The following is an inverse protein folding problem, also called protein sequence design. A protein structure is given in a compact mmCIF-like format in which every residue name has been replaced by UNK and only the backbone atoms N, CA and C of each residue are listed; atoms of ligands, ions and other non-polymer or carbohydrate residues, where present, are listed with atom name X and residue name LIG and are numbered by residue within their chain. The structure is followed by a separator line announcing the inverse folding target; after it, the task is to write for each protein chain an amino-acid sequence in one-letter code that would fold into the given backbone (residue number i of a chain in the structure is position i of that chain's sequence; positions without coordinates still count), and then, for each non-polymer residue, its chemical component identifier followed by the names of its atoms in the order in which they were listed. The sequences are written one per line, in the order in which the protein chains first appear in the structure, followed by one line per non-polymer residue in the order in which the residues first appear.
data_IF_800529556927
#
_entry.id   IF_800529556927
#
_cell.length_a   1.000
_cell.length_b   1.000
_cell.length_c   1.000
_cell.angle_alpha   90.00
_cell.angle_beta   90.00
_cell.angle_gamma   90.00
#
_symmetry.space_group_name_H-M   'P 1'
#
loop_
_entity.id
_entity.type
_entity.pdbx_description
1 polymer ?
#
# COMPACT_ATOMS: atom_id res chain seq x y z
N UNK A 1 -19.12 27.68 13.84
CA UNK A 1 -20.75 28.01 13.87
C UNK A 1 -21.71 26.58 14.49
N UNK A 2 -21.91 26.98 15.81
CA UNK A 2 -23.02 25.63 15.59
C UNK A 2 -24.78 25.88 15.21
N UNK A 3 -24.94 24.56 15.73
CA UNK A 3 -26.10 24.29 14.39
C UNK A 3 -26.89 23.82 15.66
N UNK A 4 -28.67 23.56 15.36
CA UNK A 4 -29.57 22.55 16.44
C UNK A 4 -29.71 21.57 15.31
N UNK A 5 -30.01 19.94 16.01
CA UNK A 5 -29.95 19.20 15.12
C UNK A 5 -30.78 18.11 15.61
N UNK A 6 -32.25 17.75 15.32
CA UNK A 6 -33.17 17.32 16.18
C UNK A 6 -32.89 15.65 15.89
N UNK A 7 -32.57 14.73 16.75
CA UNK A 7 -32.32 13.63 16.58
C UNK A 7 -33.52 12.46 17.22
N UNK A 8 -34.35 11.15 16.21
CA UNK A 8 -35.38 10.66 16.87
C UNK A 8 -34.36 9.77 17.61
N UNK A 9 -35.05 8.51 17.78
CA UNK A 9 -34.69 7.08 18.99
C UNK A 9 -33.46 6.60 18.43
N UNK A 10 -33.12 6.70 16.99
CA UNK A 10 -32.36 6.10 16.38
C UNK A 10 -31.36 6.50 16.06
N UNK A 11 -31.18 7.84 16.84
CA UNK A 11 -30.02 9.31 16.41
C UNK A 11 -30.47 9.36 14.89
N UNK A 12 -31.20 8.73 14.06
CA UNK A 12 -31.02 9.93 12.58
C UNK A 12 -31.16 11.51 13.00
N UNK A 13 -30.80 12.46 12.21
CA UNK A 13 -31.29 13.40 12.48
C UNK A 13 -32.67 14.00 11.63
N UNK A 14 -33.81 14.23 12.03
CA UNK A 14 -35.09 14.63 11.31
C UNK A 14 -35.00 15.91 11.34
N UNK A 15 -34.66 17.37 11.64
CA UNK A 15 -34.54 18.05 11.72
C UNK A 15 -33.70 18.92 12.17
N UNK A 16 -33.66 20.11 11.44
CA UNK A 16 -32.33 21.39 11.41
C UNK A 16 -32.64 22.57 11.61
N UNK A 17 -31.60 23.58 12.54
CA UNK A 17 -31.72 24.49 12.44
C UNK A 17 -30.63 25.28 12.40
N UNK A 18 -29.82 25.71 11.27
CA UNK A 18 -28.69 25.95 10.79
C UNK A 18 -28.09 27.45 10.96
N UNK A 19 -29.11 28.64 11.35
CA UNK A 19 -28.25 30.20 11.20
C UNK A 19 -29.82 30.81 12.17
N UNK A 20 -29.54 31.99 12.47
CA UNK A 20 -27.92 32.35 13.21
C UNK A 20 -27.88 31.30 14.52
N UNK A 21 -26.65 31.22 14.85
CA UNK A 21 -25.54 30.12 15.55
C UNK A 21 -26.70 30.97 17.72
N UNK A 22 -27.47 31.87 17.78
CA UNK A 22 -28.09 32.16 18.45
C UNK A 22 -30.01 31.59 18.44
N UNK A 23 -29.80 31.49 17.31
CA UNK A 23 -31.46 30.88 17.26
C UNK A 23 -31.20 29.76 17.54
N UNK A 24 -30.24 29.18 17.25
CA UNK A 24 -29.71 27.86 17.36
C UNK A 24 -29.32 27.22 18.50
N UNK A 25 -29.03 27.92 19.91
CA UNK A 25 -29.12 27.67 20.99
C UNK A 25 -30.35 27.72 21.42
N UNK A 26 -31.32 28.67 21.31
CA UNK A 26 -32.88 29.09 21.93
C UNK A 26 -33.70 27.73 21.19
N UNK A 27 -33.45 27.18 20.31
CA UNK A 27 -34.40 26.16 19.82
C UNK A 27 -34.09 24.83 20.30
N UNK A 28 -32.26 25.04 21.03
CA UNK A 28 -32.39 23.51 21.62
C UNK A 28 -33.16 23.82 23.29
N UNK A 29 -32.76 25.04 23.45
CA UNK A 29 -33.09 25.97 25.44
C UNK A 29 -34.76 25.13 24.97
N UNK A 30 -35.53 25.62 24.05
CA UNK A 30 -37.02 25.98 23.92
C UNK A 30 -37.62 24.43 24.13
N UNK A 31 -36.94 23.46 23.13
CA UNK A 31 -37.32 22.76 22.98
C UNK A 31 -36.24 21.57 23.37
N UNK A 32 -36.11 21.25 24.81
CA UNK A 32 -35.16 20.32 25.67
C UNK A 32 -35.48 19.33 25.93
N UNK A 33 -36.42 18.82 25.56
CA UNK A 33 -37.55 17.64 25.91
C UNK A 33 -37.30 17.20 24.05
N UNK A 34 -37.41 17.25 23.36
CA UNK A 34 -37.44 16.98 22.06
C UNK A 34 -36.75 16.35 21.12
N UNK A 35 -35.31 15.77 21.83
CA UNK A 35 -34.33 15.53 21.24
C UNK A 35 -33.18 16.43 20.50
N UNK A 36 -33.24 17.48 20.62
CA UNK A 36 -32.82 18.78 20.17
C UNK A 36 -31.22 18.82 20.44
N UNK A 37 -30.18 18.59 20.00
CA UNK A 37 -28.60 19.22 20.20
C UNK A 37 -27.96 20.00 19.69
N UNK A 38 -27.17 20.82 20.37
CA UNK A 38 -26.33 22.12 19.76
C UNK A 38 -24.65 21.14 19.11
N UNK A 39 -24.59 21.38 18.12
CA UNK A 39 -23.34 20.40 17.48
C UNK A 39 -22.68 22.04 16.56
N UNK A 40 -21.45 21.36 16.50
CA UNK A 40 -20.86 22.11 15.67
C UNK A 40 -21.04 22.17 14.05
N UNK A 41 -21.13 22.56 13.33
CA UNK A 41 -21.44 22.61 12.03
C UNK A 41 -20.45 22.12 11.23
N UNK A 42 -20.38 21.29 10.46
CA UNK A 42 -19.12 21.27 9.39
C UNK A 42 -19.80 21.76 8.08
N UNK A 43 -18.55 22.01 7.43
CA UNK A 43 -18.50 22.76 5.88
C UNK A 43 -19.32 21.59 4.75
N UNK A 44 -19.47 20.41 4.95
CA UNK A 44 -19.85 19.70 3.97
C UNK A 44 -21.32 18.62 4.20
N UNK A 45 -21.72 19.18 5.34
CA UNK A 45 -22.86 18.67 5.79
C UNK A 45 -23.94 19.92 5.11
N UNK A 46 -25.09 19.06 4.30
CA UNK A 46 -26.16 19.29 3.94
C UNK A 46 -27.38 18.84 4.26
N UNK A 47 -27.93 19.56 4.26
CA UNK A 47 -29.76 18.90 5.03
C UNK A 47 -30.36 18.44 3.52
N UNK A 48 -30.17 18.78 2.31
CA UNK A 48 -30.36 18.00 1.00
C UNK A 48 -29.55 16.27 1.12
N UNK A 49 -28.87 15.96 2.52
CA UNK A 49 -28.32 14.80 2.45
C UNK A 49 -27.98 14.45 4.37
N UNK A 50 -28.93 15.13 4.60
CA UNK A 50 -29.13 15.03 6.15
C UNK A 50 -29.33 13.59 6.61
N UNK A 51 -29.91 12.54 6.30
CA UNK A 51 -30.26 11.23 6.35
C UNK A 51 -29.00 10.59 6.57
N UNK A 52 -27.64 11.07 5.76
CA UNK A 52 -26.58 10.22 5.64
C UNK A 52 -25.62 10.67 7.29
N UNK A 53 -26.13 11.59 7.45
CA UNK A 53 -25.58 12.13 9.01
C UNK A 53 -26.17 11.79 10.66
N UNK A 54 -25.15 11.54 11.63
CA UNK A 54 -26.05 11.70 12.83
C UNK A 54 -25.28 12.32 14.13
N UNK A 55 -25.55 12.49 15.23
CA UNK A 55 -24.55 12.82 16.23
C UNK A 55 -23.59 12.40 16.71
N UNK A 56 -22.55 12.11 16.75
CA UNK A 56 -21.63 10.67 18.08
C UNK A 56 -22.00 11.05 19.48
N UNK A 57 -22.25 9.99 19.87
CA UNK A 57 -22.72 10.48 21.49
C UNK A 57 -21.51 10.74 22.45
N UNK A 58 -20.11 10.06 21.69
CA UNK A 58 -18.93 10.08 22.86
C UNK A 58 -18.35 12.03 22.70
N UNK A 59 -18.54 12.59 21.07
CA UNK A 59 -17.61 14.11 21.10
C UNK A 59 -18.81 15.00 21.19
N UNK A 60 -20.75 14.13 20.48
CA UNK A 60 -21.06 15.49 20.32
C UNK A 60 -20.93 16.17 18.80
N UNK A 61 -20.33 15.24 17.92
CA UNK A 61 -19.76 15.63 16.58
C UNK A 61 -21.27 15.23 15.01
N UNK A 62 -21.03 15.85 14.54
CA UNK A 62 -22.10 15.82 12.96
C UNK A 62 -21.10 14.49 12.80
N UNK A 63 -21.44 13.37 11.73
CA UNK A 63 -20.36 12.22 11.40
C UNK A 63 -21.33 11.62 10.80
N UNK A 64 -20.71 10.54 9.69
CA UNK A 64 -21.45 9.99 8.49
C UNK A 64 -21.75 8.84 9.55
N UNK A 65 -23.16 8.03 8.74
CA UNK A 65 -23.90 7.36 9.73
C UNK A 65 -22.78 5.72 9.67
N UNK A 66 -22.56 5.85 7.87
CA UNK A 66 -21.80 4.11 7.72
C UNK A 66 -20.18 4.41 8.26
N UNK A 67 -19.85 5.13 8.40
CA UNK A 67 -18.47 5.34 9.15
C UNK A 67 -18.45 5.66 10.82
N UNK A 68 -19.45 6.60 11.15
CA UNK A 68 -19.53 6.93 12.33
C UNK A 68 -17.78 7.77 13.13
N UNK A 69 -17.38 8.61 12.03
CA UNK A 69 -16.45 9.59 11.08
C UNK A 69 -16.90 10.59 11.01
N UNK A 70 -16.10 11.94 11.55
CA UNK A 70 -16.55 13.28 10.28
C UNK A 70 -15.34 13.11 9.53
N UNK A 71 -16.43 13.89 8.53
CA UNK A 71 -15.40 13.84 7.34
C UNK A 71 -14.07 14.16 7.21
N UNK A 72 -13.36 14.69 8.33
CA UNK A 72 -11.99 14.79 8.34
C UNK A 72 -11.95 13.29 8.55
N UNK A 73 -11.66 12.96 9.92
CA UNK A 73 -11.52 11.83 10.54
C UNK A 73 -11.43 10.76 9.20
N UNK A 74 -12.24 10.26 7.95
CA UNK A 74 -12.18 9.25 6.95
C UNK A 74 -11.52 9.80 5.83
N UNK A 75 -11.12 11.19 5.80
CA UNK A 75 -10.10 11.74 5.22
C UNK A 75 -8.54 11.29 5.68
N UNK A 76 -8.59 11.28 7.16
CA UNK A 76 -7.43 11.13 7.84
C UNK A 76 -7.40 10.02 7.49
N UNK A 77 -8.05 9.02 7.82
CA UNK A 77 -7.94 7.11 7.94
C UNK A 77 -7.64 6.91 6.07
N UNK A 78 -8.75 7.51 5.27
CA UNK A 78 -7.65 7.46 3.97
C UNK A 78 -6.47 7.63 3.14
N UNK A 79 -6.00 8.99 4.09
CA UNK A 79 -4.76 9.14 3.55
C UNK A 79 -3.72 8.55 4.32
N UNK A 80 -3.72 8.17 5.22
CA UNK A 80 -2.92 6.79 6.47
C UNK A 80 -3.27 5.69 5.76
N UNK A 81 -3.91 5.16 5.32
CA UNK A 81 -4.37 4.01 4.32
C UNK A 81 -3.44 3.80 3.51
N UNK A 82 -3.73 5.23 2.92
CA UNK A 82 -2.70 5.21 1.11
C UNK A 82 -1.34 5.46 1.63
N UNK A 83 -1.05 5.96 2.76
CA UNK A 83 0.83 6.17 2.87
C UNK A 83 1.02 4.95 3.50
N UNK A 84 0.08 3.93 4.29
CA UNK A 84 1.10 2.55 4.57
C UNK A 84 1.01 1.66 3.20
N UNK A 85 -0.01 1.70 2.82
CA UNK A 85 0.15 1.03 1.36
C UNK A 85 1.33 1.25 0.39
N UNK A 86 1.58 2.94 0.22
CA UNK A 86 3.00 3.47 -0.16
C UNK A 86 4.29 2.85 0.10
N UNK A 87 3.88 2.94 1.25
CA UNK A 87 5.63 2.44 1.97
C UNK A 87 5.35 0.76 2.14
N UNK A 88 4.46 0.02 2.08
CA UNK A 88 4.59 -1.52 1.71
C UNK A 88 5.14 -1.85 0.23
N UNK A 89 4.50 -0.85 -0.96
CA UNK A 89 5.01 -1.17 -2.26
C UNK A 89 6.40 -0.42 -2.35
N UNK A 90 6.87 0.28 -1.89
CA UNK A 90 7.92 0.62 -2.02
C UNK A 90 8.85 -0.08 -1.18
N UNK A 91 8.97 -0.78 -0.17
CA UNK A 91 9.64 -2.16 0.21
C UNK A 91 9.52 -3.24 -0.57
N UNK A 92 8.48 -3.09 -1.13
CA UNK A 92 8.65 -4.77 -2.35
C UNK A 92 9.58 -4.23 -3.58
N UNK A 93 9.00 -3.09 -4.42
CA UNK A 93 10.22 -2.67 -4.98
C UNK A 93 11.67 -2.78 -4.49
N UNK A 94 11.96 -2.66 -3.44
CA UNK A 94 13.43 -2.37 -2.73
C UNK A 94 13.77 -3.95 -2.94
N UNK A 95 13.08 -4.84 -2.34
CA UNK A 95 13.63 -6.45 -2.56
C UNK A 95 13.59 -6.75 -3.86
N UNK A 96 12.62 -6.64 -4.68
CA UNK A 96 12.88 -6.59 -6.37
C UNK A 96 14.26 -6.36 -7.18
N UNK A 97 14.03 -5.61 -6.68
CA UNK A 97 15.56 -5.09 -6.84
C UNK A 97 17.02 -5.69 -6.44
N UNK A 98 16.79 -5.99 -5.17
CA UNK A 98 18.06 -6.89 -4.52
C UNK A 98 18.05 -7.84 -4.85
N UNK A 99 17.13 -8.41 -5.42
CA UNK A 99 16.76 -9.73 -5.98
C UNK A 99 17.24 -9.62 -7.24
N UNK A 100 16.75 -9.11 -8.23
CA UNK A 100 17.25 -8.66 -9.51
C UNK A 100 18.79 -8.70 -10.08
N UNK A 101 19.30 -7.86 -8.84
CA UNK A 101 20.63 -7.93 -8.65
C UNK A 101 21.35 -8.85 -8.79
N UNK A 102 21.03 -9.42 -7.55
CA UNK A 102 21.88 -10.71 -7.33
C UNK A 102 21.34 -12.15 -8.36
N UNK A 103 20.06 -12.00 -9.31
CA UNK A 103 19.98 -12.76 -10.04
C UNK A 103 21.16 -12.25 -11.41
N UNK A 104 21.26 -10.83 -11.55
CA UNK A 104 22.09 -10.70 -12.56
C UNK A 104 23.46 -11.18 -12.42
N UNK A 105 24.16 -10.76 -11.30
CA UNK A 105 25.04 -10.90 -10.66
C UNK A 105 25.52 -12.91 -10.78
N UNK A 106 24.57 -13.71 -10.44
CA UNK A 106 24.83 -15.23 -10.62
C UNK A 106 24.79 -14.94 -12.21
N UNK A 107 23.78 -14.76 -12.87
CA UNK A 107 24.07 -14.49 -14.64
C UNK A 107 25.46 -14.63 -15.31
N UNK A 108 26.09 -13.54 -14.33
CA UNK A 108 27.34 -13.11 -14.98
C UNK A 108 28.40 -13.85 -14.15
N UNK A 109 28.34 -14.39 -13.29
CA UNK A 109 29.06 -15.56 -12.91
C UNK A 109 29.10 -16.66 -13.71
N UNK A 110 27.81 -17.54 -14.05
CA UNK A 110 27.52 -18.62 -14.74
C UNK A 110 28.30 -18.39 -15.61
N UNK A 111 28.37 -16.89 -16.46
CA UNK A 111 29.13 -16.95 -18.21
C UNK A 111 30.81 -17.51 -17.82
N UNK A 112 31.11 -16.54 -16.78
CA UNK A 112 32.59 -16.46 -16.44
C UNK A 112 32.94 -18.41 -16.31
N UNK A 113 32.23 -18.64 -15.55
CA UNK A 113 32.85 -20.43 -14.87
C UNK A 113 32.57 -21.12 -16.80
N UNK A 114 31.21 -20.50 -17.26
CA UNK A 114 31.35 -21.28 -18.85
C UNK A 114 32.90 -21.18 -19.67
N UNK A 115 33.21 -19.79 -19.57
CA UNK A 115 33.79 -19.29 -20.31
C UNK A 115 35.19 -20.11 -19.69
N UNK A 116 35.67 -20.12 -18.76
CA UNK A 116 36.77 -20.84 -18.15
C UNK A 116 36.63 -22.60 -17.95
N UNK A 117 35.77 -23.08 -18.09
CA UNK A 117 35.38 -24.45 -18.29
C UNK A 117 36.13 -25.21 -20.10
N UNK A 118 35.34 -23.79 -20.88
CA UNK A 118 36.03 -24.35 -21.96
C UNK A 118 36.96 -24.12 -22.16
N UNK A 119 37.73 -23.20 -22.19
CA UNK A 119 39.39 -22.95 -21.75
C UNK A 119 39.93 -23.91 -21.49
N UNK A 120 39.64 -24.63 -20.33
CA UNK A 120 39.86 -26.07 -19.65
C UNK A 120 39.97 -27.11 -20.64
N UNK A 121 38.35 -27.12 -21.29
CA UNK A 121 38.09 -28.42 -21.92
C UNK A 121 38.94 -28.16 -23.48
N UNK A 122 39.37 -27.21 -23.91
CA UNK A 122 40.05 -26.64 -25.06
C UNK A 122 41.98 -27.31 -24.66
N UNK A 123 42.15 -27.02 -23.47
CA UNK A 123 43.56 -27.38 -23.23
C UNK A 123 43.87 -28.84 -23.48
N UNK A 124 42.79 -29.36 -22.25
CA UNK A 124 42.60 -30.64 -22.55
C UNK A 124 42.99 -31.79 -23.51
N UNK A 125 41.94 -30.93 -24.72
CA UNK A 125 41.78 -31.48 -25.22
C UNK A 125 42.80 -31.54 -26.59
N UNK A 126 43.58 -30.20 -26.51
CA UNK A 126 45.10 -30.64 -26.76
C UNK A 126 45.99 -31.53 -26.76
N UNK A 127 46.05 -31.34 -25.38
CA UNK A 127 46.54 -32.14 -24.86
C UNK A 127 46.63 -34.15 -24.97
N UNK A 128 45.51 -34.29 -25.32
CA UNK A 128 45.28 -35.48 -25.89
C UNK A 128 45.62 -35.75 -27.25
N UNK A 129 45.61 -34.82 -28.01
CA UNK A 129 45.69 -35.07 -29.55
C UNK A 129 47.61 -35.23 -29.48
N UNK A 130 47.79 -34.30 -28.70
CA UNK A 130 49.63 -34.64 -28.82
C UNK A 130 49.92 -35.45 -28.03
N UNK A 131 49.38 -36.28 -26.83
CA UNK A 131 49.45 -37.68 -26.41
C UNK A 131 49.38 -39.01 -27.53
N UNK A 132 48.68 -38.62 -28.63
CA UNK A 132 47.51 -39.27 -29.56
C UNK A 132 49.45 -39.54 -30.52
N UNK A 133 49.28 -38.55 -30.92
CA UNK A 133 50.42 -38.27 -32.27
C UNK A 133 51.46 -38.87 -31.81
N UNK A 134 51.98 -38.38 -30.11
CA UNK A 134 53.53 -38.98 -29.48
C UNK A 134 53.03 -40.91 -29.69
N UNK A 135 51.72 -41.30 -28.96
CA UNK A 135 51.45 -42.58 -29.35
C UNK A 135 51.52 -43.79 -30.85
N UNK A 136 51.47 -42.44 -31.72
CA UNK A 136 51.07 -42.89 -32.68
C UNK A 136 53.22 -43.17 -33.69
N UNK A 137 53.43 -41.79 -33.32
CA UNK A 137 54.97 -42.47 -33.68
C UNK A 137 55.93 -43.52 -33.30
N UNK A 138 55.75 -43.87 -31.80
CA UNK A 138 56.19 -44.57 -30.96
C UNK A 138 56.21 -46.09 -31.87
N UNK A 139 54.81 -46.15 -32.12
CA UNK A 139 53.91 -47.51 -32.90
C UNK A 139 54.91 -47.77 -33.82
N UNK A 140 55.14 -46.57 -34.85
CA UNK A 140 55.27 -46.57 -36.18
C UNK A 140 57.00 -47.31 -36.49
N UNK A 141 58.06 -46.87 -35.34
CA UNK A 141 59.40 -46.78 -34.86
C UNK A 141 59.35 -48.15 -34.36
N UNK A 142 58.30 -49.00 -33.99
CA UNK A 142 58.71 -50.34 -33.35
C UNK A 142 58.19 -51.98 -34.31
N UNK A 143 57.54 -50.75 -35.49
CA UNK A 143 57.42 -51.90 -36.78
C UNK A 143 58.26 -51.92 -37.44
N UNK A 144 59.54 -51.02 -37.86
CA UNK A 144 60.44 -51.14 -39.09
C UNK A 144 62.08 -51.58 -38.17
N UNK A 145 61.59 -52.02 -36.90
CA UNK A 145 62.47 -52.69 -36.42
C UNK A 145 62.72 -54.16 -36.55
#
# INVERSE_FOLDING_TARGET
MKIAVQLNSDRNIIDTYLSPEDGAKLQVQKYSNQGWLLVDSDSTFSTENEYQWTVRESDNKLVHINTNQTPEEERDTVISNLTLQNLQQANEITELKKFSSSQTLQSLQNAQDKENLQKVATSQAMQILELQKSVSDIKSEATTN
#
